data_IF_629422139734
#
_entry.id   IF_629422139734
#
_cell.length_a   1.000
_cell.length_b   1.000
_cell.length_c   1.000
_cell.angle_alpha   90.00
_cell.angle_beta   90.00
_cell.angle_gamma   90.00
#
_symmetry.space_group_name_H-M   'P 1'
#
loop_
_entity.id
_entity.type
_entity.pdbx_description
1 polymer ?
#
# COMPACT_ATOMS: atom_id res chain seq x y z
N UNK A 1 -18.13 28.97 8.84
CA UNK A 1 -17.61 28.73 7.95
C UNK A 1 -16.94 28.37 7.73
N UNK A 2 -16.61 27.12 6.81
CA UNK A 2 -16.15 25.38 6.99
C UNK A 2 -15.08 25.79 7.05
N UNK A 3 -14.14 25.04 7.52
CA UNK A 3 -12.74 25.43 7.10
C UNK A 3 -12.65 24.66 6.07
N UNK A 4 -11.27 25.01 5.23
CA UNK A 4 -10.71 24.85 3.67
C UNK A 4 -10.35 23.38 4.32
N UNK A 5 -10.24 22.01 3.59
CA UNK A 5 -9.97 20.78 3.86
C UNK A 5 -8.31 21.02 3.38
N UNK A 6 -7.51 20.68 4.43
CA UNK A 6 -5.71 20.96 3.79
C UNK A 6 -5.83 19.98 2.40
N UNK A 7 -6.66 18.87 2.12
CA UNK A 7 -6.55 18.37 1.30
C UNK A 7 -6.69 19.57 0.08
N UNK A 8 -7.10 20.48 -0.36
CA UNK A 8 -8.14 21.30 -1.70
C UNK A 8 -6.50 21.99 -1.52
N UNK A 9 -5.31 22.24 -1.05
CA UNK A 9 -3.92 22.90 -1.35
C UNK A 9 -3.48 21.86 -2.33
N UNK A 10 -3.54 21.96 -3.32
CA UNK A 10 -3.10 20.74 -4.38
C UNK A 10 -1.12 20.67 -4.02
N UNK A 11 -0.89 21.32 -3.86
CA UNK A 11 1.01 21.03 -3.26
C UNK A 11 1.12 19.90 -2.23
N UNK A 12 -0.05 20.14 -1.08
CA UNK A 12 -0.02 19.08 0.33
C UNK A 12 -0.43 17.55 -0.62
N UNK A 13 -1.42 17.95 -1.23
CA UNK A 13 -2.18 16.37 -1.81
C UNK A 13 -0.93 15.78 -2.46
N UNK A 14 -0.14 16.46 -3.80
CA UNK A 14 0.67 16.02 -4.61
C UNK A 14 1.95 15.65 -3.87
N UNK A 15 2.49 16.12 -2.52
CA UNK A 15 3.34 15.35 -1.99
C UNK A 15 3.19 14.25 -1.09
N UNK A 16 2.04 14.10 -0.54
CA UNK A 16 1.40 13.19 0.01
C UNK A 16 1.53 11.84 -0.49
N UNK A 17 0.34 11.83 -1.70
CA UNK A 17 0.49 10.89 -3.14
C UNK A 17 2.16 10.71 -3.95
N UNK A 18 2.98 11.37 -4.16
CA UNK A 18 4.50 11.20 -4.55
C UNK A 18 5.13 10.20 -3.48
N UNK A 19 4.72 10.27 -2.18
CA UNK A 19 5.35 9.23 -0.97
C UNK A 19 4.22 7.97 -0.77
N UNK A 20 3.27 8.12 -1.28
CA UNK A 20 2.63 6.77 -1.12
C UNK A 20 3.33 6.03 -2.63
N UNK A 21 3.31 6.63 -3.28
CA UNK A 21 3.88 5.82 -4.56
C UNK A 21 5.34 5.29 -4.40
N UNK A 22 5.95 6.50 -3.80
CA UNK A 22 7.33 5.64 -3.25
C UNK A 22 7.34 4.31 -2.54
N UNK A 23 6.32 4.31 -1.86
CA UNK A 23 6.31 2.87 -0.74
C UNK A 23 6.12 1.67 -1.67
N UNK A 24 4.97 2.56 -2.33
CA UNK A 24 4.16 1.25 -3.04
C UNK A 24 4.84 0.56 -4.11
N UNK A 25 5.95 1.27 -4.70
CA UNK A 25 7.03 0.83 -5.36
C UNK A 25 8.25 -0.03 -4.96
N UNK A 26 8.30 0.54 -3.63
CA UNK A 26 9.44 -0.10 -2.68
C UNK A 26 8.61 -2.02 -2.73
N UNK A 27 7.95 -2.04 -2.43
CA UNK A 27 6.89 -2.96 -1.43
C UNK A 27 6.69 -3.84 -2.97
N UNK A 28 6.68 -3.10 -4.47
CA UNK A 28 6.22 -3.95 -5.65
C UNK A 28 7.54 -5.20 -5.48
N UNK A 29 8.91 -4.26 -5.32
CA UNK A 29 10.01 -4.80 -5.95
C UNK A 29 10.15 -5.94 -4.32
N UNK A 30 10.00 -4.98 -2.94
CA UNK A 30 9.93 -6.78 -1.99
C UNK A 30 9.54 -7.62 -1.90
N UNK A 31 8.06 -7.47 -2.68
CA UNK A 31 7.05 -8.42 -3.17
C UNK A 31 7.66 -9.48 -4.42
N UNK A 32 8.16 -8.95 -4.96
CA UNK A 32 8.60 -9.83 -6.43
C UNK A 32 9.74 -10.58 -6.06
N UNK A 33 11.02 -9.87 -5.19
CA UNK A 33 12.01 -10.54 -4.37
C UNK A 33 11.09 -12.21 -3.65
N UNK A 34 9.89 -11.68 -2.71
CA UNK A 34 9.47 -12.82 -2.15
C UNK A 34 9.28 -13.66 -2.88
N UNK A 35 7.94 -13.44 -3.62
CA UNK A 35 7.59 -14.57 -4.98
C UNK A 35 9.01 -14.93 -4.92
N UNK A 36 9.71 -15.16 -5.86
CA UNK A 36 10.69 -15.38 -6.79
C UNK A 36 11.39 -16.49 -5.34
N UNK A 37 12.12 -15.85 -4.20
CA UNK A 37 12.33 -16.74 -2.88
C UNK A 37 11.44 -17.89 -2.93
N UNK A 38 10.16 -17.63 -2.71
CA UNK A 38 8.76 -18.48 -2.12
C UNK A 38 9.20 -20.05 -3.43
N UNK A 39 8.92 -19.34 -4.86
CA UNK A 39 8.52 -20.18 -5.97
C UNK A 39 10.17 -21.08 -6.39
N UNK A 40 11.54 -20.20 -6.35
CA UNK A 40 12.83 -21.04 -5.80
C UNK A 40 12.65 -22.59 -4.70
N UNK A 41 12.11 -21.81 -3.39
CA UNK A 41 11.81 -22.98 -2.37
C UNK A 41 11.04 -24.05 -2.54
N UNK A 42 9.56 -23.67 -3.63
CA UNK A 42 8.73 -24.49 -3.97
C UNK A 42 9.34 -25.48 -4.71
N UNK A 43 9.75 -24.62 -5.77
CA UNK A 43 10.70 -25.66 -6.67
C UNK A 43 11.86 -26.98 -5.92
N UNK A 44 12.38 -26.59 -5.23
CA UNK A 44 13.20 -27.28 -4.70
C UNK A 44 12.87 -28.27 -3.98
N UNK A 45 11.69 -28.25 -3.01
CA UNK A 45 11.20 -29.11 -2.67
C UNK A 45 10.36 -30.24 -2.59
N UNK A 46 9.52 -29.65 -4.26
CA UNK A 46 8.62 -30.39 -4.89
C UNK A 46 8.63 -31.05 -6.37
N UNK A 47 10.11 -30.33 -6.88
CA UNK A 47 10.57 -30.07 -8.64
C UNK A 47 9.28 -29.50 -9.57
N UNK A 48 8.90 -29.93 -10.44
CA UNK A 48 8.26 -29.41 -11.20
C UNK A 48 6.60 -30.35 -10.90
N UNK A 49 5.88 -29.96 -10.89
CA UNK A 49 4.81 -30.20 -10.57
C UNK A 49 3.91 -29.35 -11.71
N UNK A 50 2.72 -29.10 -11.61
CA UNK A 50 1.97 -28.22 -12.43
C UNK A 50 1.89 -26.19 -12.22
N UNK A 51 2.74 -25.91 -13.84
CA UNK A 51 2.91 -24.46 -14.29
C UNK A 51 1.58 -24.14 -13.72
N UNK A 52 0.61 -24.56 -13.03
CA UNK A 52 -1.03 -23.69 -13.00
C UNK A 52 -0.54 -23.42 -11.43
N UNK A 53 -0.32 -24.66 -10.74
CA UNK A 53 0.22 -24.19 -9.19
C UNK A 53 1.35 -23.28 -9.27
N UNK A 54 1.93 -23.43 -9.73
CA UNK A 54 3.20 -21.65 -9.79
C UNK A 54 2.75 -20.68 -9.92
N UNK A 55 1.98 -20.38 -11.12
CA UNK A 55 1.26 -19.02 -11.20
C UNK A 55 0.14 -18.63 -10.27
N UNK A 56 -0.66 -19.71 -9.93
CA UNK A 56 -1.64 -19.28 -9.22
C UNK A 56 -0.73 -19.09 -7.81
N UNK A 57 0.05 -19.80 -6.81
CA UNK A 57 1.08 -19.25 -5.82
C UNK A 57 1.30 -17.87 -6.00
N UNK A 58 1.90 -17.43 -7.11
CA UNK A 58 2.51 -16.12 -7.38
C UNK A 58 1.65 -15.01 -7.47
N UNK A 59 0.16 -15.26 -8.10
CA UNK A 59 -0.90 -14.10 -8.43
C UNK A 59 -1.08 -14.39 -6.57
N UNK A 60 -1.41 -15.57 -6.22
CA UNK A 60 -2.32 -15.34 -4.88
C UNK A 60 -1.06 -14.37 -3.59
N UNK A 61 0.12 -14.76 -4.08
CA UNK A 61 1.55 -13.94 -2.90
C UNK A 61 1.51 -12.47 -2.98
N UNK A 62 1.16 -12.16 -4.44
CA UNK A 62 1.58 -10.76 -5.33
C UNK A 62 0.50 -9.79 -4.58
N UNK A 63 -0.87 -10.01 -5.16
CA UNK A 63 -1.97 -10.08 -4.84
C UNK A 63 -2.40 -9.23 -2.87
N UNK A 64 -1.97 -10.38 -2.48
CA UNK A 64 -2.10 -10.22 -1.18
C UNK A 64 -1.54 -9.56 -0.22
N UNK A 65 -0.21 -9.76 -0.62
CA UNK A 65 1.17 -8.67 0.21
C UNK A 65 0.57 -7.21 -0.48
N UNK A 66 0.58 -6.84 -1.81
CA UNK A 66 0.39 -5.60 -2.40
C UNK A 66 -1.05 -4.98 -2.11
N UNK A 67 -1.92 -5.85 -1.97
CA UNK A 67 -3.06 -5.20 -1.41
C UNK A 67 -3.26 -4.64 -0.07
N UNK A 68 -2.37 -5.67 1.05
CA UNK A 68 -2.48 -5.20 2.24
C UNK A 68 -1.36 -3.62 2.14
N UNK A 69 -0.17 -3.99 1.49
CA UNK A 69 0.86 -2.75 1.60
C UNK A 69 -0.39 -1.52 1.75
N UNK A 70 -1.05 -1.75 -0.03
CA UNK A 70 -2.17 -0.20 -0.45
C UNK A 70 -2.91 -0.31 0.70
N UNK A 71 -3.48 -0.97 1.25
CA UNK A 71 -4.42 -0.86 2.51
C UNK A 71 -3.95 0.04 3.11
N UNK A 72 -2.78 -0.56 3.48
CA UNK A 72 -1.80 0.07 5.27
C UNK A 72 -1.18 1.22 5.10
N UNK A 73 -1.00 1.64 3.03
CA UNK A 73 -0.40 2.69 2.80
C UNK A 73 -1.18 3.86 2.95
N UNK A 74 -2.63 3.43 2.44
CA UNK A 74 -4.00 3.90 2.55
C UNK A 74 -4.15 4.94 3.67
N UNK A 75 -4.20 4.06 5.13
CA UNK A 75 -4.40 4.48 6.41
C UNK A 75 -3.27 5.42 6.75
N UNK A 76 -2.03 4.99 6.53
CA UNK A 76 -0.83 6.44 6.89
C UNK A 76 -0.97 7.74 5.94
N UNK A 77 -1.44 7.38 4.61
CA UNK A 77 -2.00 8.69 3.79
C UNK A 77 -2.89 9.64 4.49
N UNK A 78 -4.38 8.75 4.72
CA UNK A 78 -5.75 9.72 5.17
C UNK A 78 -5.03 9.86 6.94
N UNK A 79 -4.12 9.78 7.36
CA UNK A 79 -3.81 9.74 9.03
C UNK A 79 -2.66 11.66 8.94
N UNK A 80 -2.24 10.93 7.69
CA UNK A 80 -0.60 12.61 7.26
C UNK A 80 -1.11 13.34 6.65
N UNK A 81 -2.60 13.70 5.84
CA UNK A 81 -3.07 14.65 5.46
C UNK A 81 -3.46 15.88 6.06
N UNK A 82 -3.32 15.76 7.46
CA UNK A 82 -4.58 16.57 8.76
C UNK A 82 -5.99 16.61 8.56
N UNK A 83 -6.48 15.39 7.40
CA UNK A 83 -8.17 15.16 7.86
C UNK A 83 -8.93 15.01 8.92
N UNK A 84 -7.85 13.99 10.22
CA UNK A 84 -8.06 14.51 11.32
C UNK A 84 -8.12 15.49 12.36
N UNK A 85 -7.31 16.45 12.13
CA UNK A 85 -6.89 17.24 12.58
C UNK A 85 -7.73 18.60 12.19
N UNK A 86 -8.27 18.93 11.45
CA UNK A 86 -9.30 19.09 10.73
C UNK A 86 -10.70 19.00 11.22
N UNK A 87 -10.99 18.04 12.55
CA UNK A 87 -12.17 17.65 13.31
C UNK A 87 -12.09 18.08 14.32
N UNK A 88 -10.67 17.94 14.98
CA UNK A 88 -10.80 18.70 16.48
C UNK A 88 -11.22 20.30 16.51
N UNK A 89 -10.98 21.21 15.45
CA UNK A 89 -11.05 22.40 15.25
C UNK A 89 -12.90 22.30 15.25
N UNK A 90 -13.49 21.52 15.59
CA UNK A 90 -14.85 21.74 15.16
C UNK A 90 -15.69 21.56 16.66
N UNK A 91 -15.03 20.75 17.01
CA UNK A 91 -15.11 20.53 18.42
C UNK A 91 -14.76 21.29 19.69
N UNK A 92 -14.01 22.27 19.61
CA UNK A 92 -13.08 23.02 20.34
C UNK A 92 -14.12 24.62 20.44
N UNK A 93 -14.75 24.79 19.62
CA UNK A 93 -15.57 25.77 19.20
C UNK A 93 -17.24 25.71 19.98
N UNK A 94 -17.20 25.27 20.92
CA UNK A 94 -18.73 24.73 21.79
C UNK A 94 -18.33 25.32 23.37
#
# INVERSE_FOLDING_TARGET
MIPKSPLENPLNSAHAWARYKRLMRFMAIFTLVFVLIALSGLYWRFGAISIHFYIATALGITVAMLLMAALMGLVFLSNGTGHDDSVSDLTEDR
#
